data_IF_906349136140
#
_entry.id   IF_906349136140
#
_cell.length_a   1.000
_cell.length_b   1.000
_cell.length_c   1.000
_cell.angle_alpha   90.00
_cell.angle_beta   90.00
_cell.angle_gamma   90.00
#
_symmetry.space_group_name_H-M   'P 1'
#
loop_
_entity.id
_entity.type
_entity.pdbx_description
1 polymer ?
#
# COMPACT_ATOMS: atom_id res chain seq x y z
N UNK A 1 60.38 -1.30 -13.63
CA UNK A 1 59.06 -0.59 -13.71
C UNK A 1 58.20 -1.25 -13.70
N UNK A 2 57.53 -0.86 -12.66
CA UNK A 2 55.69 -0.95 -12.14
C UNK A 2 54.74 -0.69 -12.71
N UNK A 3 53.90 -1.11 -13.32
CA UNK A 3 52.88 -0.40 -13.69
C UNK A 3 51.89 -1.00 -12.89
N UNK A 4 51.56 0.12 -11.85
CA UNK A 4 50.73 -0.12 -10.63
C UNK A 4 48.88 -0.33 -11.35
N UNK A 5 48.68 -0.98 -11.99
CA UNK A 5 46.82 -1.15 -11.82
C UNK A 5 46.26 -0.61 -10.78
N UNK A 6 45.57 0.17 -11.10
CA UNK A 6 44.65 1.50 -10.13
C UNK A 6 43.44 0.55 -10.74
N UNK A 7 42.90 -0.69 -9.90
CA UNK A 7 41.35 -1.08 -10.21
C UNK A 7 40.81 -0.29 -9.36
N UNK A 8 40.23 0.95 -10.47
CA UNK A 8 38.71 1.51 -9.76
C UNK A 8 38.07 0.51 -9.73
N UNK A 9 37.62 -0.32 -8.22
CA UNK A 9 36.45 -0.57 -8.63
C UNK A 9 35.19 0.68 -8.34
N UNK A 10 34.51 1.16 -9.70
CA UNK A 10 33.27 1.59 -9.33
C UNK A 10 32.44 0.43 -8.74
N UNK A 11 32.09 1.21 -7.31
CA UNK A 11 31.24 0.80 -6.78
C UNK A 11 29.76 1.66 -7.00
N UNK A 12 29.39 0.96 -7.66
CA UNK A 12 27.66 1.13 -8.60
C UNK A 12 26.87 1.26 -7.22
N UNK A 13 26.52 1.71 -6.21
CA UNK A 13 25.79 1.90 -5.50
C UNK A 13 24.23 2.10 -6.22
N UNK A 14 23.82 0.84 -6.56
CA UNK A 14 22.67 0.50 -7.04
C UNK A 14 21.37 1.12 -5.90
N UNK A 15 21.49 2.17 -5.67
CA UNK A 15 20.53 3.02 -4.79
C UNK A 15 18.93 1.85 -5.75
N UNK A 16 18.89 0.94 -4.62
CA UNK A 16 17.49 0.41 -5.49
C UNK A 16 16.20 1.29 -5.24
N UNK A 17 15.48 1.83 -5.86
CA UNK A 17 14.52 2.52 -6.16
C UNK A 17 13.34 2.40 -5.21
N UNK A 18 13.62 1.80 -3.68
CA UNK A 18 12.71 1.68 -2.77
C UNK A 18 11.72 2.66 -2.15
N UNK A 19 12.83 3.98 -3.00
CA UNK A 19 11.77 5.44 -2.76
C UNK A 19 10.40 5.30 -3.43
N UNK A 20 9.69 4.34 -3.91
CA UNK A 20 8.79 4.84 -5.13
C UNK A 20 7.69 3.91 -3.88
N UNK A 21 7.96 2.74 -2.77
CA UNK A 21 7.17 2.24 -2.49
C UNK A 21 6.31 3.03 -1.14
N UNK A 22 5.34 3.33 -1.61
CA UNK A 22 4.62 4.53 -0.69
C UNK A 22 3.74 3.29 0.60
N UNK A 23 4.34 3.85 1.82
CA UNK A 23 3.72 2.53 2.57
C UNK A 23 2.09 3.07 2.63
N UNK A 24 1.10 1.99 3.02
CA UNK A 24 0.23 1.99 3.19
C UNK A 24 -0.67 3.01 3.87
N UNK A 25 -0.38 3.70 5.18
CA UNK A 25 -0.70 4.73 5.80
C UNK A 25 -0.64 5.96 4.42
N UNK A 26 0.67 6.44 3.77
CA UNK A 26 0.58 7.63 2.73
C UNK A 26 -0.16 7.04 1.65
N UNK A 27 -0.59 5.90 0.88
CA UNK A 27 -1.91 5.75 0.22
C UNK A 27 -2.79 6.21 0.49
N UNK A 28 -3.37 5.62 1.78
CA UNK A 28 -4.36 6.03 2.20
C UNK A 28 -5.06 7.88 2.68
N UNK A 29 -3.84 8.75 2.95
CA UNK A 29 -3.69 9.72 2.91
C UNK A 29 -3.98 9.94 1.71
N UNK A 30 -3.42 10.07 0.90
CA UNK A 30 -2.94 10.86 -0.83
C UNK A 30 -4.06 10.01 -1.80
N UNK A 31 -4.83 9.28 -1.33
CA UNK A 31 -6.28 9.18 -2.47
C UNK A 31 -7.15 9.41 -1.42
N UNK A 32 -7.57 10.07 -0.37
CA UNK A 32 -8.44 10.43 -0.17
C UNK A 32 -9.09 9.50 0.85
N UNK A 33 -8.69 8.38 1.50
CA UNK A 33 -9.68 7.31 1.63
C UNK A 33 -9.87 7.74 2.98
N UNK A 34 -9.52 8.79 4.20
CA UNK A 34 -9.63 9.03 5.10
C UNK A 34 -10.95 10.13 5.27
N UNK A 35 -10.80 10.60 4.01
CA UNK A 35 -12.18 11.37 3.96
C UNK A 35 -13.49 10.62 4.38
N UNK A 36 -13.77 9.63 4.19
CA UNK A 36 -15.01 8.56 5.02
C UNK A 36 -14.51 7.42 5.55
N UNK A 37 -13.42 7.10 5.94
CA UNK A 37 -12.69 6.07 7.01
C UNK A 37 -11.79 6.61 7.81
N UNK A 38 -11.89 6.21 9.05
CA UNK A 38 -11.32 6.21 10.39
C UNK A 38 -10.42 5.24 10.97
N UNK A 39 -10.01 4.85 11.43
CA UNK A 39 -9.33 3.73 12.27
C UNK A 39 -9.93 2.97 12.95
N UNK A 40 -10.73 4.13 14.56
CA UNK A 40 -11.70 2.93 15.23
C UNK A 40 -13.19 3.22 14.98
N UNK A 41 -13.50 4.04 14.09
CA UNK A 41 -14.97 4.95 14.87
C UNK A 41 -15.31 4.83 12.74
N UNK A 42 -16.79 4.30 12.56
CA UNK A 42 -17.61 4.71 11.67
C UNK A 42 -17.80 5.99 10.93
N UNK A 43 -17.55 6.15 9.87
CA UNK A 43 -17.87 7.42 9.19
C UNK A 43 -19.07 7.50 8.16
N UNK A 44 -18.57 7.84 7.04
CA UNK A 44 -18.93 7.29 5.79
C UNK A 44 -19.02 6.09 5.54
N UNK A 45 -17.74 5.45 5.31
CA UNK A 45 -17.41 4.17 5.41
C UNK A 45 -17.14 3.87 6.46
N UNK A 46 -16.95 2.07 6.97
CA UNK A 46 -16.44 1.73 8.19
C UNK A 46 -15.34 1.91 8.54
N UNK A 47 -15.24 1.25 10.04
CA UNK A 47 -13.64 1.76 10.85
C UNK A 47 -12.69 0.37 9.70
N UNK A 48 -11.47 0.97 9.42
CA UNK A 48 -10.63 0.19 9.63
C UNK A 48 -10.44 -1.31 10.37
N UNK A 49 -10.91 -0.71 11.50
CA UNK A 49 -10.91 -2.40 12.70
C UNK A 49 -11.69 -3.35 12.38
N UNK A 50 -12.77 -2.52 11.69
CA UNK A 50 -13.69 -3.35 11.65
C UNK A 50 -13.82 -3.99 10.54
N UNK A 51 -13.48 -3.52 9.39
CA UNK A 51 -12.84 -4.25 8.31
C UNK A 51 -12.00 -5.48 8.07
N UNK A 52 -10.89 -5.07 9.09
CA UNK A 52 -9.82 -6.17 9.47
C UNK A 52 -10.74 -6.95 10.46
N UNK A 53 -11.44 -7.11 10.95
CA UNK A 53 -11.88 -8.13 11.78
C UNK A 53 -12.64 -8.88 10.83
N UNK A 54 -13.56 -8.34 10.07
CA UNK A 54 -14.74 -8.56 8.98
C UNK A 54 -13.93 -9.74 8.26
N UNK A 55 -12.43 -9.46 7.79
CA UNK A 55 -11.68 -10.08 6.87
C UNK A 55 -10.87 -10.98 7.53
N UNK A 56 -11.06 -10.94 8.65
CA UNK A 56 -9.76 -12.01 9.46
C UNK A 56 -9.67 -13.54 9.48
N UNK A 57 -8.76 -14.28 8.93
CA UNK A 57 -8.61 -15.75 8.09
C UNK A 57 -9.24 -15.66 7.50
N UNK A 58 -9.50 -14.69 6.21
CA UNK A 58 -10.09 -14.89 4.94
C UNK A 58 -8.25 -14.50 3.82
N UNK A 59 -8.07 -15.51 3.42
CA UNK A 59 -6.67 -15.47 2.73
C UNK A 59 -6.90 -14.44 1.24
N UNK A 60 -8.39 -14.33 0.14
CA UNK A 60 -8.76 -14.03 -0.53
C UNK A 60 -9.11 -12.33 -0.03
N UNK A 61 -9.22 -12.20 0.88
CA UNK A 61 -9.18 -10.38 1.16
C UNK A 61 -8.52 -9.37 0.20
N UNK A 62 -7.35 -9.84 0.62
CA UNK A 62 -6.71 -8.44 0.02
C UNK A 62 -7.22 -8.73 -1.52
N UNK A 63 -7.15 -9.38 -1.98
CA UNK A 63 -7.35 -9.32 -3.46
C UNK A 63 -9.03 -8.87 -4.39
N UNK A 64 -10.03 -9.55 -3.00
CA UNK A 64 -10.92 -9.16 -3.08
C UNK A 64 -11.27 -7.43 -2.83
N UNK A 65 -10.85 -7.01 -2.10
CA UNK A 65 -11.10 -5.50 -1.68
C UNK A 65 -9.82 -4.64 -2.91
N UNK A 66 -8.93 -5.17 -3.40
CA UNK A 66 -8.62 -4.19 -4.51
C UNK A 66 -9.32 -4.38 -5.50
N UNK A 67 -9.81 -5.40 -5.70
CA UNK A 67 -10.68 -5.36 -7.09
C UNK A 67 -11.76 -4.58 -6.91
N UNK A 68 -12.52 -4.45 -6.09
CA UNK A 68 -13.63 -3.73 -4.86
C UNK A 68 -13.22 -2.08 -5.33
N UNK A 69 -12.19 -1.51 -4.65
CA UNK A 69 -11.81 -0.45 -5.32
C UNK A 69 -11.45 -0.04 -6.20
N UNK A 70 -10.43 -1.10 -7.25
CA UNK A 70 -9.89 -0.93 -8.42
C UNK A 70 -11.73 -0.55 -9.52
N UNK A 71 -13.09 -1.54 -9.51
CA UNK A 71 -13.96 -1.54 -10.18
C UNK A 71 -15.18 -0.87 -9.22
N UNK A 72 -14.43 -0.38 -8.42
CA UNK A 72 -15.99 0.77 -7.88
C UNK A 72 -17.32 0.10 -7.11
N UNK A 73 -17.31 -1.31 -7.60
CA UNK A 73 -18.20 -1.89 -6.63
C UNK A 73 -18.98 -2.06 -5.56
N UNK A 74 -19.55 -1.15 -5.18
CA UNK A 74 -20.31 -1.09 -3.91
C UNK A 74 -19.21 -0.45 -3.13
N UNK A 75 -18.34 0.52 -3.59
CA UNK A 75 -17.23 1.61 -2.97
C UNK A 75 -17.04 2.57 -4.53
N UNK A 76 -17.01 3.83 -3.67
CA UNK A 76 -16.11 4.76 -4.95
C UNK A 76 -15.11 4.37 -5.56
N UNK A 77 -15.36 4.63 -6.92
CA UNK A 77 -14.12 3.74 -7.57
C UNK A 77 -12.54 4.73 -6.99
N UNK A 78 -11.39 3.90 -6.98
CA UNK A 78 -9.94 4.50 -6.95
C UNK A 78 -9.15 4.73 -7.46
N UNK A 79 -8.66 5.64 -7.93
CA UNK A 79 -7.67 5.70 -9.36
C UNK A 79 -6.86 5.91 -8.53
N UNK A 80 -6.03 4.81 -8.45
CA UNK A 80 -4.63 4.22 -8.02
C UNK A 80 -4.06 3.02 -8.59
N UNK A 81 -2.82 2.94 -8.69
CA UNK A 81 -1.80 1.52 -9.62
C UNK A 81 -2.34 0.42 -8.41
N UNK A 82 -2.56 -1.13 -9.21
CA UNK A 82 -2.88 -2.05 -8.06
C UNK A 82 -1.41 -2.50 -6.92
N UNK A 83 -0.19 -1.64 -6.95
CA UNK A 83 0.70 -1.51 -6.03
C UNK A 83 0.47 -0.54 -5.16
N UNK A 84 -0.43 0.37 -5.17
CA UNK A 84 -0.76 1.15 -4.39
C UNK A 84 -1.94 0.84 -4.02
N UNK A 85 -3.16 0.42 -4.41
CA UNK A 85 -4.36 -0.19 -3.54
C UNK A 85 -4.08 -1.73 -2.89
N UNK A 86 -3.14 -2.51 -3.11
CA UNK A 86 -2.43 -3.28 -2.28
C UNK A 86 -2.16 -2.69 -0.94
N UNK A 87 -0.73 -1.93 -0.95
CA UNK A 87 -0.40 -0.96 0.22
C UNK A 87 -1.34 -0.49 0.99
N UNK A 88 -2.22 -0.07 0.47
CA UNK A 88 -3.24 0.84 1.13
C UNK A 88 -4.15 -0.36 1.71
N UNK A 89 -4.65 -1.69 0.81
CA UNK A 89 -5.32 -2.70 1.29
C UNK A 89 -4.79 -3.40 2.88
N UNK A 90 -3.55 -3.45 2.73
CA UNK A 90 -2.91 -4.24 3.83
C UNK A 90 -2.61 -3.13 4.86
N UNK A 91 -2.28 -2.21 4.93
CA UNK A 91 -2.55 -1.53 5.95
C UNK A 91 -4.05 -1.66 6.65
N UNK A 92 -5.06 -1.38 6.12
CA UNK A 92 -6.48 -1.38 6.17
C UNK A 92 -6.65 -2.95 7.37
N UNK A 93 -6.32 -3.95 6.76
CA UNK A 93 -6.23 -5.62 6.29
C UNK A 93 -5.26 -5.54 8.40
N UNK A 94 -4.34 -4.45 8.39
CA UNK A 94 -3.31 -4.42 9.28
C UNK A 94 -3.81 -4.07 10.99
N UNK A 95 -5.09 -3.57 10.95
CA UNK A 95 -5.40 -3.02 11.73
C UNK A 95 -6.12 -3.05 13.27
N UNK A 96 -5.86 -3.48 14.48
CA UNK A 96 -6.39 -3.85 15.27
C UNK A 96 -7.26 -2.77 16.21
#
# INVERSE_FOLDING_TARGET
MKAALLVLAAASTLAAGSAYAQSGADVLKAKGCMNCHEADKKKVGPAYKDVAAKYKGNKGAEAQLVAKLREGKSHPKVAASDAELKAAVRQVLATK
#
